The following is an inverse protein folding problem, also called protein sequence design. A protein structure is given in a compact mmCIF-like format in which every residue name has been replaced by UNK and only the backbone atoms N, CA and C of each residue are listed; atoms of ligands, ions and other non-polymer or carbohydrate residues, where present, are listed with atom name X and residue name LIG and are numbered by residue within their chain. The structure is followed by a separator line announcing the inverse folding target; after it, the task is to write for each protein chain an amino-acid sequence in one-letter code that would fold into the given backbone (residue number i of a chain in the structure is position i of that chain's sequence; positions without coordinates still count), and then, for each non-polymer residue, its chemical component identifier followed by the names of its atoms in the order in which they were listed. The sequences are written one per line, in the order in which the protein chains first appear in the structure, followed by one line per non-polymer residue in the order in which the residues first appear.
data_IF_142552023579
#
_entry.id   IF_142552023579
#
_cell.length_a   1.000
_cell.length_b   1.000
_cell.length_c   1.000
_cell.angle_alpha   90.00
_cell.angle_beta   90.00
_cell.angle_gamma   90.00
#
_symmetry.space_group_name_H-M   'P 1'
#
loop_
_entity.id
_entity.type
_entity.pdbx_description
1 polymer ?
#
# COMPACT_ATOMS: atom_id res chain seq x y z
N UNK A 1 4.05 36.55 -34.45
CA UNK A 1 5.11 37.32 -33.89
C UNK A 1 5.46 36.87 -32.93
N UNK A 2 6.20 35.71 -33.17
CA UNK A 2 7.49 34.89 -32.16
C UNK A 2 8.79 35.51 -31.28
N UNK A 3 8.04 35.44 -30.29
CA UNK A 3 8.76 36.02 -29.31
C UNK A 3 9.97 34.81 -28.30
N UNK A 4 10.68 34.42 -28.37
CA UNK A 4 11.35 33.04 -27.79
C UNK A 4 11.91 34.05 -26.05
N UNK A 5 11.65 33.20 -25.10
CA UNK A 5 12.49 33.78 -24.04
C UNK A 5 13.28 32.55 -23.75
N UNK A 6 14.74 33.01 -23.78
CA UNK A 6 15.55 32.12 -24.08
C UNK A 6 15.91 31.25 -22.23
N UNK A 7 16.02 30.15 -22.18
CA UNK A 7 16.06 28.63 -21.57
C UNK A 7 17.73 29.57 -20.54
N UNK A 8 18.71 30.33 -21.18
CA UNK A 8 19.51 30.64 -20.32
C UNK A 8 19.43 31.49 -19.05
N UNK A 9 18.62 32.18 -18.69
CA UNK A 9 18.35 33.43 -17.81
C UNK A 9 17.82 32.35 -16.27
N UNK A 10 17.21 31.24 -16.62
CA UNK A 10 16.62 29.99 -15.43
C UNK A 10 18.14 29.72 -15.32
N UNK A 11 18.86 28.76 -15.94
CA UNK A 11 19.93 28.03 -15.66
C UNK A 11 20.72 28.95 -14.86
N UNK A 12 20.89 30.34 -15.21
CA UNK A 12 21.96 31.33 -14.08
C UNK A 12 21.42 31.44 -12.60
N UNK A 13 20.27 31.49 -12.71
CA UNK A 13 19.46 31.69 -11.25
C UNK A 13 20.02 30.28 -10.88
N UNK A 14 19.54 29.04 -10.73
CA UNK A 14 20.01 28.01 -10.30
C UNK A 14 20.86 28.22 -9.80
N UNK A 15 22.42 28.59 -11.11
CA UNK A 15 23.34 28.11 -10.50
C UNK A 15 23.91 28.73 -9.59
N UNK A 16 23.43 30.55 -9.53
CA UNK A 16 23.94 31.77 -8.26
C UNK A 16 23.30 30.45 -6.88
N UNK A 17 21.90 30.14 -6.95
CA UNK A 17 21.76 28.93 -5.91
C UNK A 17 21.94 28.22 -4.69
N UNK A 18 22.65 27.08 -5.86
CA UNK A 18 23.60 26.51 -5.89
C UNK A 18 25.29 26.61 -5.47
N UNK A 19 25.85 27.79 -5.52
CA UNK A 19 27.08 27.92 -4.65
C UNK A 19 27.05 28.93 -3.58
N UNK A 20 25.94 29.19 -3.42
CA UNK A 20 25.40 29.59 -1.39
C UNK A 20 25.05 28.67 -0.86
N UNK A 21 25.07 27.48 -1.25
CA UNK A 21 24.83 26.70 -0.29
C UNK A 21 26.19 25.52 0.24
N UNK A 22 27.40 25.74 -0.82
CA UNK A 22 28.50 24.67 -1.09
C UNK A 22 29.34 25.97 -0.21
N UNK A 23 29.07 26.78 0.86
CA UNK A 23 30.47 26.97 1.85
C UNK A 23 29.69 27.32 3.40
N UNK A 24 30.03 25.62 4.15
CA UNK A 24 30.07 26.07 5.54
C UNK A 24 30.24 24.62 6.01
N UNK A 25 31.68 24.25 6.70
CA UNK A 25 32.09 23.45 7.33
C UNK A 25 31.86 22.36 7.87
N UNK A 26 32.68 21.20 7.56
CA UNK A 26 32.77 19.68 8.13
C UNK A 26 33.31 19.70 9.54
N UNK A 27 32.43 19.24 9.99
CA UNK A 27 32.55 18.76 11.52
C UNK A 27 32.08 17.22 11.70
N UNK A 28 33.53 16.90 12.01
CA UNK A 28 33.34 15.20 12.71
C UNK A 28 33.33 15.45 14.15
N UNK A 29 33.08 14.44 14.84
CA UNK A 29 32.96 13.89 16.25
C UNK A 29 31.83 14.67 17.04
N UNK A 30 30.98 13.76 17.23
CA UNK A 30 30.99 13.46 18.67
C UNK A 30 30.00 11.87 18.58
N UNK A 31 30.10 11.01 19.18
CA UNK A 31 29.54 9.86 19.59
C UNK A 31 29.65 10.01 21.43
N UNK A 32 28.09 8.85 21.42
CA UNK A 32 27.92 8.20 22.76
C UNK A 32 26.98 9.04 23.36
N UNK A 33 25.83 7.96 23.66
CA UNK A 33 25.04 7.36 24.70
C UNK A 33 23.77 8.01 25.75
N UNK A 34 22.86 8.24 25.75
CA UNK A 34 22.00 6.98 26.52
C UNK A 34 20.57 6.84 26.83
N UNK A 35 19.97 5.07 26.61
CA UNK A 35 19.08 5.25 27.21
C UNK A 35 18.34 5.41 28.53
N UNK A 36 17.00 5.35 28.45
CA UNK A 36 16.06 5.08 29.62
C UNK A 36 14.67 5.79 29.07
N UNK A 37 13.34 4.76 28.81
CA UNK A 37 12.27 4.74 29.46
C UNK A 37 10.99 6.03 29.54
N UNK A 38 9.72 5.47 29.25
CA UNK A 38 8.81 5.61 29.65
C UNK A 38 7.52 6.76 30.26
N UNK A 39 6.47 6.95 29.15
CA UNK A 39 5.33 7.19 29.71
C UNK A 39 4.84 8.33 30.06
N UNK A 40 3.81 8.99 29.40
CA UNK A 40 2.60 9.99 29.29
C UNK A 40 2.92 11.36 29.87
N UNK A 41 2.25 12.35 29.66
CA UNK A 41 1.30 13.20 28.93
C UNK A 41 1.98 14.35 28.09
N UNK A 42 1.27 14.29 27.31
CA UNK A 42 0.99 15.74 25.93
C UNK A 42 0.14 16.73 27.34
N UNK A 43 1.09 17.58 27.60
CA UNK A 43 0.95 19.13 28.33
C UNK A 43 1.72 19.73 27.13
N UNK A 44 1.28 20.89 26.81
CA UNK A 44 1.24 21.57 25.35
C UNK A 44 2.52 22.51 26.22
N UNK A 45 3.98 22.22 24.80
CA UNK A 45 4.70 22.99 24.61
C UNK A 45 4.60 23.59 23.58
N UNK A 46 4.61 25.22 23.93
CA UNK A 46 4.79 25.88 23.30
C UNK A 46 6.80 26.22 23.28
N UNK A 47 7.00 26.49 22.18
CA UNK A 47 8.70 26.65 21.87
C UNK A 47 9.16 28.03 22.48
N UNK A 48 9.82 28.78 22.89
CA UNK A 48 9.94 29.98 23.68
C UNK A 48 10.69 30.87 22.33
N UNK A 49 11.04 30.77 21.53
CA UNK A 49 11.62 31.65 20.31
C UNK A 49 10.39 32.20 19.05
N UNK A 50 9.18 32.19 19.44
CA UNK A 50 8.08 33.13 18.68
C UNK A 50 7.28 34.25 19.43
N UNK A 51 7.16 35.32 19.60
CA UNK A 51 6.19 36.21 20.11
C UNK A 51 6.32 37.21 18.71
N UNK A 52 4.91 36.45 18.26
CA UNK A 52 4.07 37.54 17.51
C UNK A 52 3.96 37.08 15.67
N UNK A 53 3.27 36.16 15.57
CA UNK A 53 2.55 36.44 14.36
C UNK A 53 1.30 35.21 14.27
N UNK A 54 -0.11 35.49 13.94
CA UNK A 54 -0.97 34.49 13.86
C UNK A 54 -0.91 34.40 12.08
N UNK A 55 -0.24 33.24 11.29
CA UNK A 55 -0.51 33.12 10.41
C UNK A 55 -1.23 31.56 9.66
N UNK A 56 -1.68 31.72 8.62
CA UNK A 56 -2.63 30.45 8.52
C UNK A 56 -1.88 28.94 8.93
N UNK A 57 -2.62 28.04 8.82
CA UNK A 57 -3.21 26.61 8.29
C UNK A 57 -1.54 25.82 8.12
N UNK A 58 -0.92 25.33 9.56
CA UNK A 58 0.87 24.81 9.04
C UNK A 58 0.74 23.34 7.62
N UNK A 59 0.66 23.31 6.33
CA UNK A 59 0.64 22.44 5.43
C UNK A 59 1.30 21.57 5.86
N UNK A 60 1.15 20.13 5.90
CA UNK A 60 1.96 19.07 5.82
C UNK A 60 3.03 18.77 5.26
N UNK A 61 3.35 19.65 4.04
CA UNK A 61 4.46 19.50 2.70
C UNK A 61 5.95 20.43 3.30
N UNK A 62 5.99 21.33 4.56
CA UNK A 62 6.91 22.24 4.26
C UNK A 62 8.03 21.50 4.93
N UNK A 63 8.15 20.01 5.32
CA UNK A 63 9.30 19.73 6.07
C UNK A 63 9.67 18.22 4.82
N UNK A 64 10.60 18.76 4.27
CA UNK A 64 11.45 17.58 3.23
C UNK A 64 11.95 16.45 4.07
N UNK A 65 12.52 15.75 3.70
CA UNK A 65 12.63 14.47 4.19
C UNK A 65 12.87 13.39 3.02
N UNK A 66 13.81 13.41 2.61
CA UNK A 66 14.79 11.91 2.03
C UNK A 66 16.19 12.59 1.69
N UNK A 67 17.24 11.67 2.10
CA UNK A 67 18.88 11.77 1.78
C UNK A 67 18.96 12.71 0.19
N UNK A 68 19.81 13.52 0.17
CA UNK A 68 20.28 14.21 -0.71
C UNK A 68 20.66 13.16 -2.10
N UNK A 69 21.25 11.71 -1.67
CA UNK A 69 21.65 11.23 -2.67
C UNK A 69 20.64 10.27 -3.36
N UNK A 70 19.71 10.26 -3.19
CA UNK A 70 18.93 9.50 -4.16
C UNK A 70 18.46 10.22 -5.68
N UNK A 71 19.40 10.09 -6.69
CA UNK A 71 19.73 10.82 -7.87
C UNK A 71 18.33 10.10 -8.80
N UNK A 72 16.91 9.91 -8.07
CA UNK A 72 15.47 9.65 -8.64
C UNK A 72 15.95 10.80 -10.02
N UNK A 73 15.10 10.16 -11.37
CA UNK A 73 14.35 11.01 -12.21
C UNK A 73 13.75 11.50 -11.75
N UNK A 74 13.18 12.55 -12.20
CA UNK A 74 12.03 13.91 -11.96
C UNK A 74 11.14 13.27 -13.21
N UNK A 75 10.00 13.72 -12.43
CA UNK A 75 8.80 13.58 -13.18
C UNK A 75 8.45 14.59 -12.92
N UNK A 76 8.91 15.67 -14.77
CA UNK A 76 8.62 16.50 -15.13
C UNK A 76 7.69 17.23 -15.08
N UNK A 77 6.85 16.51 -15.86
CA UNK A 77 4.98 17.09 -16.36
C UNK A 77 4.49 17.21 -14.63
N UNK A 78 4.13 16.44 -13.66
CA UNK A 78 3.47 16.32 -12.68
C UNK A 78 4.40 17.21 -11.91
N UNK A 79 5.69 17.35 -11.47
CA UNK A 79 6.00 18.35 -10.64
C UNK A 79 6.18 19.77 -11.21
N UNK A 80 5.92 20.09 -12.44
CA UNK A 80 5.39 21.37 -12.80
C UNK A 80 4.15 22.00 -12.55
N UNK A 81 2.74 20.94 -13.00
CA UNK A 81 1.33 21.32 -12.29
C UNK A 81 1.44 21.41 -10.49
N UNK A 82 1.84 20.76 -10.45
CA UNK A 82 2.16 20.79 -8.59
C UNK A 82 2.54 21.54 -7.97
N UNK A 83 4.13 22.69 -9.05
CA UNK A 83 5.08 23.04 -8.72
C UNK A 83 5.83 22.77 -7.04
N UNK A 84 5.83 21.43 -7.01
CA UNK A 84 6.59 20.79 -6.56
C UNK A 84 8.02 19.56 -7.07
N UNK A 85 8.94 19.12 -6.99
CA UNK A 85 9.80 18.01 -7.09
C UNK A 85 9.25 16.53 -6.82
N UNK A 86 8.76 16.04 -7.98
CA UNK A 86 8.36 14.52 -7.48
C UNK A 86 9.42 13.64 -8.47
N UNK A 87 10.05 12.51 -7.58
CA UNK A 87 10.58 12.10 -8.28
C UNK A 87 10.22 10.49 -9.04
N UNK A 88 10.14 10.39 -10.14
CA UNK A 88 9.92 9.43 -10.69
C UNK A 88 10.38 8.03 -10.29
N UNK A 89 9.82 7.08 -9.42
CA UNK A 89 10.03 5.93 -9.01
C UNK A 89 10.92 4.81 -9.99
N UNK A 90 11.82 4.08 -10.33
CA UNK A 90 12.30 3.03 -10.93
C UNK A 90 12.15 1.83 -10.25
N UNK A 91 11.61 0.92 -10.78
CA UNK A 91 11.35 -0.28 -10.95
C UNK A 91 12.29 -1.04 -9.97
N UNK A 92 13.71 -0.57 -10.29
CA UNK A 92 15.30 -1.33 -10.08
C UNK A 92 15.09 -0.71 -8.17
N UNK A 93 14.39 0.40 -7.73
CA UNK A 93 14.33 0.92 -6.37
C UNK A 93 13.40 -0.07 -5.49
N UNK A 94 12.88 -0.75 -6.22
CA UNK A 94 11.69 -1.61 -5.38
C UNK A 94 12.11 -2.29 -4.75
N UNK A 95 12.71 -2.59 -3.09
CA UNK A 95 12.73 -3.84 -2.51
C UNK A 95 12.01 -4.65 -2.33
N UNK A 96 11.97 -6.26 -2.68
CA UNK A 96 10.79 -7.25 -2.38
C UNK A 96 11.56 -8.64 -1.99
N UNK A 97 10.98 -9.12 -0.58
CA UNK A 97 11.68 -10.18 0.03
C UNK A 97 10.29 -11.32 0.34
N UNK A 98 10.47 -12.78 -0.16
CA UNK A 98 9.48 -13.41 0.34
C UNK A 98 10.15 -14.24 1.29
N UNK A 99 9.83 -15.01 2.33
CA UNK A 99 10.82 -16.32 3.49
C UNK A 99 9.40 -17.01 3.95
N UNK A 100 9.71 -18.42 3.60
CA UNK A 100 8.92 -19.50 4.08
C UNK A 100 8.57 -19.71 5.24
N UNK A 101 9.67 -19.62 6.35
CA UNK A 101 9.41 -19.35 7.79
C UNK A 101 9.41 -20.67 7.93
N UNK A 102 8.15 -21.27 9.23
CA UNK A 102 8.07 -22.54 9.78
C UNK A 102 7.21 -23.11 9.13
N UNK A 103 6.83 -22.58 7.84
CA UNK A 103 5.72 -23.37 7.14
C UNK A 103 6.27 -24.62 5.91
N UNK A 104 5.67 -25.49 5.64
CA UNK A 104 5.97 -26.72 4.82
C UNK A 104 6.16 -26.35 3.17
N UNK A 105 4.88 -25.39 2.65
CA UNK A 105 5.10 -24.25 1.37
C UNK A 105 4.88 -23.34 1.60
N UNK A 106 5.40 -22.35 0.45
CA UNK A 106 5.50 -20.90 0.85
C UNK A 106 4.22 -20.57 -0.11
N UNK A 107 2.97 -20.42 0.33
CA UNK A 107 2.10 -19.60 -0.37
C UNK A 107 1.94 -18.13 -0.37
N UNK A 108 2.48 -17.71 -0.19
CA UNK A 108 2.72 -15.65 -0.28
C UNK A 108 3.38 -15.72 -2.19
N UNK A 109 2.93 -14.66 -2.71
CA UNK A 109 2.91 -14.18 -3.74
C UNK A 109 2.73 -12.78 -3.61
N UNK A 110 3.92 -12.12 -4.82
CA UNK A 110 3.64 -10.55 -4.99
C UNK A 110 4.26 -10.54 -6.50
N UNK A 111 3.53 -9.28 -6.79
CA UNK A 111 4.28 -9.02 -8.32
C UNK A 111 4.68 -7.54 -8.32
N UNK A 112 5.36 -6.65 -8.93
CA UNK A 112 5.88 -5.37 -8.72
C UNK A 112 5.66 -4.86 -10.61
N UNK A 113 5.47 -4.60 -10.83
CA UNK A 113 5.25 -3.63 -12.61
C UNK A 113 4.85 -2.31 -12.35
N UNK A 114 5.24 -1.82 -13.64
CA UNK A 114 4.56 -0.56 -14.43
C UNK A 114 3.87 -1.44 -15.40
N UNK A 115 2.44 -0.59 -15.33
CA UNK A 115 1.16 -1.62 -16.01
C UNK A 115 1.45 -0.20 -17.38
N UNK A 116 1.37 0.96 -17.47
CA UNK A 116 1.49 1.78 -18.37
C UNK A 116 2.61 3.18 -17.88
N UNK A 117 2.62 3.67 -18.92
CA UNK A 117 3.71 5.19 -18.50
C UNK A 117 2.92 5.65 -17.29
N UNK A 118 3.90 5.65 -16.19
CA UNK A 118 3.41 6.50 -14.88
C UNK A 118 2.52 5.74 -13.90
N UNK A 119 2.36 4.26 -14.25
CA UNK A 119 1.38 3.59 -13.25
C UNK A 119 2.21 2.62 -13.16
N UNK A 120 2.52 2.90 -11.87
CA UNK A 120 2.97 1.02 -11.04
C UNK A 120 1.86 0.54 -10.63
N UNK A 121 2.21 -0.49 -10.59
CA UNK A 121 1.35 -1.77 -9.83
C UNK A 121 2.24 -2.60 -8.66
N UNK A 122 1.23 -2.86 -7.66
CA UNK A 122 2.05 -3.63 -6.44
C UNK A 122 0.94 -4.41 -6.17
N UNK A 123 0.94 -6.02 -6.12
CA UNK A 123 -0.01 -6.97 -5.60
C UNK A 123 0.83 -7.50 -4.44
N UNK A 124 0.04 -8.25 -3.44
CA UNK A 124 0.71 -9.10 -2.59
C UNK A 124 -0.54 -9.93 -2.47
N UNK A 125 -0.43 -11.09 -2.01
CA UNK A 125 -1.19 -11.71 -1.86
C UNK A 125 -0.46 -13.08 -1.09
N UNK A 126 -1.34 -13.20 -0.10
CA UNK A 126 -1.04 -14.43 0.96
C UNK A 126 -2.19 -15.79 1.18
N UNK A 127 -1.35 -16.92 0.22
CA UNK A 127 -2.59 -17.60 0.26
C UNK A 127 -2.40 -19.01 1.32
N UNK A 128 -3.70 -19.11 0.91
CA UNK A 128 -4.18 -20.67 2.42
C UNK A 128 -4.92 -22.21 1.24
N UNK A 129 -4.41 -23.01 2.22
CA UNK A 129 -4.94 -24.15 1.86
C UNK A 129 -4.97 -24.61 0.63
N UNK A 130 -3.97 -24.44 -0.03
CA UNK A 130 -2.82 -25.13 -1.28
C UNK A 130 -2.56 -23.59 -2.16
N UNK A 131 -1.37 -23.94 -3.05
CA UNK A 131 -0.77 -22.48 -4.02
C UNK A 131 -2.51 -22.22 -4.80
N UNK A 132 -2.96 -23.04 -5.29
CA UNK A 132 -3.86 -23.17 -6.52
C UNK A 132 -4.62 -21.63 -7.02
N UNK A 133 -4.95 -21.04 -5.60
CA UNK A 133 -5.78 -20.01 -5.53
C UNK A 133 -5.04 -18.82 -5.54
N UNK A 134 -3.75 -18.76 -4.56
CA UNK A 134 -2.74 -17.79 -4.66
C UNK A 134 -2.14 -17.56 -6.46
N UNK A 135 -1.44 -18.75 -7.50
CA UNK A 135 -0.92 -18.69 -8.27
C UNK A 135 -1.86 -18.17 -8.90
N UNK A 136 -3.51 -18.59 -9.18
CA UNK A 136 -4.34 -18.17 -10.23
C UNK A 136 -4.12 -16.83 -9.95
N UNK A 137 -4.66 -16.26 -8.55
CA UNK A 137 -4.81 -14.81 -8.61
C UNK A 137 -3.47 -13.93 -9.11
N UNK A 138 -2.07 -14.49 -8.71
CA UNK A 138 -1.14 -13.83 -9.09
C UNK A 138 -0.95 -13.57 -10.51
N UNK A 139 -1.59 -14.53 -11.28
CA UNK A 139 -1.57 -13.92 -12.84
C UNK A 139 -2.24 -13.48 -13.97
N UNK A 140 -3.71 -13.19 -12.79
CA UNK A 140 -4.79 -12.82 -13.50
C UNK A 140 -4.89 -11.60 -13.31
N UNK A 141 -4.62 -10.97 -11.84
CA UNK A 141 -5.01 -9.59 -11.39
C UNK A 141 -4.59 -8.76 -12.12
N UNK A 142 -3.32 -8.91 -12.37
CA UNK A 142 -2.78 -7.57 -13.69
C UNK A 142 -3.25 -7.39 -14.55
N UNK A 143 -3.80 -8.86 -15.76
CA UNK A 143 -4.86 -9.20 -16.56
C UNK A 143 -6.06 -8.55 -16.66
N UNK A 144 -6.88 -8.52 -15.63
CA UNK A 144 -7.62 -8.01 -15.04
C UNK A 144 -8.08 -6.60 -14.79
N UNK A 145 -7.00 -5.70 -13.99
CA UNK A 145 -6.59 -4.27 -14.03
C UNK A 145 -6.57 -3.98 -15.09
N UNK A 146 -5.72 -4.24 -15.98
CA UNK A 146 -5.56 -3.86 -17.03
C UNK A 146 -6.31 -4.18 -18.61
N UNK A 147 -7.40 -4.90 -17.94
CA UNK A 147 -8.67 -4.79 -18.63
C UNK A 147 -9.46 -3.99 -18.32
N UNK A 148 -9.58 -3.25 -17.17
CA UNK A 148 -10.62 -2.45 -16.91
C UNK A 148 -9.98 -1.01 -16.94
N UNK A 149 -8.97 -0.70 -16.81
CA UNK A 149 -8.09 0.53 -16.91
C UNK A 149 -8.55 0.79 -18.10
N UNK A 150 -8.87 -0.21 -19.67
CA UNK A 150 -8.98 0.71 -20.84
C UNK A 150 -10.62 0.42 -20.86
N UNK A 151 -11.29 0.35 -19.83
CA UNK A 151 -12.93 0.85 -19.94
C UNK A 151 -13.08 2.01 -19.01
N UNK A 152 -12.37 2.27 -18.26
CA UNK A 152 -12.74 3.38 -17.49
C UNK A 152 -11.38 3.87 -16.62
N UNK A 153 -11.34 5.32 -16.52
CA UNK A 153 -10.62 6.10 -16.15
C UNK A 153 -9.74 6.05 -14.52
N UNK A 154 -11.12 5.61 -13.92
CA UNK A 154 -11.48 5.36 -12.26
C UNK A 154 -10.80 4.49 -11.61
N UNK A 155 -9.99 4.30 -11.07
CA UNK A 155 -8.94 3.53 -10.53
C UNK A 155 -9.22 3.06 -9.62
N UNK A 156 -10.53 3.61 -8.76
CA UNK A 156 -11.20 2.77 -7.79
C UNK A 156 -12.09 1.61 -8.31
N UNK A 157 -13.15 2.20 -9.40
CA UNK A 157 -13.78 1.22 -9.89
C UNK A 157 -13.12 0.23 -10.83
N UNK A 158 -11.54 0.44 -11.47
CA UNK A 158 -11.00 -0.58 -11.98
C UNK A 158 -10.75 -1.59 -10.77
N UNK A 159 -10.27 -1.25 -9.75
CA UNK A 159 -9.81 -2.32 -8.81
C UNK A 159 -10.73 -2.95 -7.92
N UNK A 160 -11.96 -2.29 -8.06
CA UNK A 160 -13.21 -2.81 -8.13
C UNK A 160 -13.73 -4.10 -8.60
N UNK A 161 -13.73 -3.72 -9.81
CA UNK A 161 -14.74 -4.79 -10.68
C UNK A 161 -13.67 -5.71 -10.72
N UNK A 162 -11.58 -5.40 -10.60
CA UNK A 162 -11.10 -6.45 -10.98
C UNK A 162 -11.02 -8.14 -10.19
N UNK A 163 -11.09 -7.08 -8.79
CA UNK A 163 -11.11 -8.13 -7.33
C UNK A 163 -12.43 -8.97 -8.08
N UNK A 164 -13.41 -8.47 -8.10
CA UNK A 164 -14.63 -9.29 -8.16
C UNK A 164 -14.75 -10.16 -9.52
N UNK A 165 -14.07 -9.78 -10.67
CA UNK A 165 -13.83 -10.13 -12.21
C UNK A 165 -12.83 -11.77 -11.82
N UNK A 166 -12.13 -11.43 -11.32
CA UNK A 166 -10.91 -12.33 -10.50
C UNK A 166 -11.23 -13.31 -10.05
N UNK A 167 -12.06 -13.08 -8.71
CA UNK A 167 -12.70 -13.64 -8.06
C UNK A 167 -13.68 -15.17 -8.95
N UNK A 168 -14.35 -14.29 -9.56
CA UNK A 168 -15.49 -15.45 -10.58
C UNK A 168 -14.92 -15.98 -11.75
N UNK A 169 -13.72 -15.39 -12.21
CA UNK A 169 -12.73 -16.66 -13.01
C UNK A 169 -12.24 -17.43 -12.09
N UNK A 170 -11.82 -17.45 -10.93
CA UNK A 170 -11.11 -18.69 -10.24
C UNK A 170 -12.58 -19.49 -9.81
N UNK A 171 -13.73 -18.96 -9.55
CA UNK A 171 -14.10 -19.75 -9.22
C UNK A 171 -14.93 -20.96 -10.48
N UNK A 172 -15.10 -20.25 -11.55
CA UNK A 172 -15.20 -21.19 -12.95
C UNK A 172 -14.36 -22.07 -13.01
N UNK A 173 -12.56 -21.48 -12.94
CA UNK A 173 -11.56 -22.41 -12.97
C UNK A 173 -11.60 -23.68 -12.34
N UNK A 174 -11.84 -23.51 -10.85
CA UNK A 174 -12.06 -24.74 -9.86
C UNK A 174 -13.22 -25.45 -10.18
N UNK A 175 -14.00 -24.90 -10.58
CA UNK A 175 -15.61 -25.51 -11.17
C UNK A 175 -15.09 -26.79 -12.16
N UNK A 176 -14.29 -25.80 -13.56
CA UNK A 176 -13.88 -26.66 -14.85
C UNK A 176 -12.98 -27.76 -14.41
N UNK A 177 -11.70 -27.24 -13.56
CA UNK A 177 -10.77 -27.96 -13.42
C UNK A 177 -11.11 -29.79 -12.34
N UNK A 178 -12.35 -29.70 -12.07
CA UNK A 178 -12.87 -30.49 -11.30
C UNK A 178 -11.97 -30.74 -9.63
N UNK A 179 -11.30 -29.44 -9.30
CA UNK A 179 -10.80 -29.79 -8.25
C UNK A 179 -12.01 -30.01 -7.08
N UNK A 180 -10.81 -30.94 -6.06
CA UNK A 180 -12.21 -30.85 -4.54
C UNK A 180 -11.41 -29.80 -3.73
N UNK A 181 -10.57 -28.84 -3.82
CA UNK A 181 -10.07 -27.55 -3.06
C UNK A 181 -11.17 -26.23 -3.22
N UNK A 182 -12.16 -26.23 -3.00
CA UNK A 182 -12.87 -25.74 -2.92
C UNK A 182 -12.64 -24.36 -1.46
N UNK A 183 -11.96 -24.86 -0.81
CA UNK A 183 -11.20 -24.04 0.60
C UNK A 183 -10.00 -23.21 0.19
N UNK A 184 -9.79 -23.42 -0.57
CA UNK A 184 -8.29 -22.77 -1.36
C UNK A 184 -8.87 -20.93 -1.07
N UNK A 185 -7.97 -20.22 -1.10
CA UNK A 185 -8.17 -18.58 -0.99
C UNK A 185 -7.26 -17.85 -0.84
N UNK A 186 -7.33 -16.65 -0.66
CA UNK A 186 -5.84 -15.90 -1.04
C UNK A 186 -6.36 -14.54 -0.04
N UNK A 187 -5.62 -13.59 0.80
CA UNK A 187 -5.61 -12.43 0.42
C UNK A 187 -5.29 -11.65 -0.52
N UNK A 188 -5.95 -10.50 -0.83
CA UNK A 188 -4.89 -9.65 -1.60
C UNK A 188 -5.13 -8.15 -0.90
N UNK A 189 -3.96 -7.46 -1.62
CA UNK A 189 -3.51 -6.16 -1.46
C UNK A 189 -3.26 -5.81 -2.74
N UNK A 190 -4.01 -4.72 -3.43
CA UNK A 190 -3.31 -4.31 -4.45
C UNK A 190 -2.90 -2.79 -4.37
N UNK A 191 -2.03 -2.09 -4.66
CA UNK A 191 -1.45 -0.41 -5.12
C UNK A 191 -1.48 -0.03 -6.38
N UNK A 192 -1.88 0.48 -6.85
CA UNK A 192 -2.01 1.40 -7.90
C UNK A 192 -1.34 2.79 -7.49
N UNK A 193 -0.18 2.84 -8.03
CA UNK A 193 0.58 4.21 -8.18
C UNK A 193 0.46 5.08 -9.68
N UNK A 194 -0.21 6.17 -9.40
CA UNK A 194 -0.37 6.99 -10.50
C UNK A 194 0.88 8.23 -10.79
N UNK A 195 1.49 8.66 -11.48
CA UNK A 195 2.15 9.60 -11.55
C UNK A 195 3.38 9.81 -10.40
N UNK A 196 3.58 8.75 -9.44
CA UNK A 196 4.23 8.75 -8.50
C UNK A 196 3.84 9.58 -7.50
N UNK A 197 2.32 9.92 -7.39
CA UNK A 197 1.63 10.83 -6.08
C UNK A 197 0.33 10.19 -5.63
N UNK A 198 -0.31 9.56 -6.92
CA UNK A 198 -1.90 9.03 -7.18
C UNK A 198 -1.76 7.78 -6.15
N UNK A 199 -1.70 7.62 -5.27
CA UNK A 199 -1.98 6.07 -4.35
C UNK A 199 -3.43 5.44 -4.48
N UNK A 200 -3.72 4.44 -5.22
CA UNK A 200 -5.48 3.81 -4.71
C UNK A 200 -4.66 2.23 -4.29
N UNK A 201 -5.51 1.85 -3.33
CA UNK A 201 -5.25 0.75 -2.64
C UNK A 201 -6.32 -0.04 -2.36
N UNK A 202 -6.48 -1.43 -2.67
CA UNK A 202 -7.43 -2.34 -3.08
C UNK A 202 -7.40 -2.79 -2.16
N UNK A 203 -8.20 -3.86 -0.69
CA UNK A 203 -7.75 -4.98 -0.27
C UNK A 203 -9.41 -5.68 0.22
N UNK A 204 -8.57 -7.34 0.22
CA UNK A 204 -9.33 -8.64 1.11
C UNK A 204 -8.30 -9.24 1.47
N UNK A 205 -8.93 -9.66 2.64
CA UNK A 205 -7.96 -10.28 3.67
C UNK A 205 -7.22 -9.29 4.73
N UNK A 206 -6.56 -9.97 5.66
CA UNK A 206 -5.66 -9.28 6.70
C UNK A 206 -3.85 -8.65 6.12
N UNK A 207 -3.50 -9.20 5.07
CA UNK A 207 -2.38 -8.79 4.71
C UNK A 207 -2.55 -7.01 4.39
N UNK A 208 -1.04 -6.19 4.96
CA UNK A 208 -1.16 -5.03 5.29
C UNK A 208 -0.44 -4.37 4.22
N UNK A 209 -1.25 -2.83 4.09
CA UNK A 209 -0.39 -1.85 3.50
C UNK A 209 0.06 -0.73 4.31
N UNK A 210 1.73 -0.85 4.78
CA UNK A 210 1.85 0.42 5.12
C UNK A 210 2.45 1.18 4.68
N UNK A 211 2.42 3.08 4.64
CA UNK A 211 3.13 4.07 4.40
C UNK A 211 4.03 4.25 5.60
N UNK A 212 5.31 4.68 4.89
CA UNK A 212 6.52 5.00 6.00
C UNK A 212 7.22 6.59 5.54
N UNK A 213 6.87 7.39 6.21
CA UNK A 213 7.40 8.78 6.44
C UNK A 213 8.03 9.03 7.52
N UNK A 214 9.06 10.11 7.10
CA UNK A 214 10.22 10.30 8.42
C UNK A 214 10.21 9.55 9.44
N UNK A 215 10.45 8.31 9.35
CA UNK A 215 10.69 6.85 10.21
C UNK A 215 9.42 7.07 10.63
N UNK A 216 7.89 7.75 10.57
CA UNK A 216 6.64 7.19 11.25
C UNK A 216 5.81 6.16 10.22
N UNK A 217 6.07 4.52 10.68
CA UNK A 217 4.55 4.35 10.19
C UNK A 217 3.24 4.34 10.10
N UNK A 218 2.58 4.55 9.19
CA UNK A 218 1.32 4.55 8.77
C UNK A 218 0.13 3.49 8.34
N UNK A 219 -0.33 2.97 9.16
CA UNK A 219 -1.20 1.41 8.70
C UNK A 219 -2.31 2.48 7.65
N UNK A 220 -2.62 1.71 6.33
CA UNK A 220 -3.20 2.09 5.32
C UNK A 220 -4.48 1.20 5.32
N UNK A 221 -4.41 0.04 5.46
CA UNK A 221 -5.26 -1.00 5.37
C UNK A 221 -6.19 -1.27 6.52
N UNK A 222 -7.37 -1.63 6.76
CA UNK A 222 -7.87 -2.68 8.14
C UNK A 222 -7.99 -3.83 7.87
N UNK A 223 -7.91 -4.72 8.87
CA UNK A 223 -8.15 -6.56 8.77
C UNK A 223 -9.60 -6.65 8.47
N UNK A 224 -9.60 -7.12 7.96
CA UNK A 224 -11.12 -7.92 7.76
C UNK A 224 -10.97 -9.22 8.76
N UNK A 225 -11.82 -8.58 9.72
CA UNK A 225 -11.28 -9.94 11.03
C UNK A 225 -12.69 -10.00 11.52
N UNK A 226 -12.85 -11.39 11.57
CA UNK A 226 -14.17 -11.48 12.20
C UNK A 226 -14.78 -10.92 13.28
N UNK A 227 -14.06 -10.24 14.40
CA UNK A 227 -14.44 -9.39 15.56
C UNK A 227 -14.58 -8.04 15.17
N UNK A 228 -14.53 -7.32 13.93
CA UNK A 228 -15.18 -6.15 13.52
C UNK A 228 -16.37 -6.38 13.20
N UNK A 229 -17.76 -5.81 14.01
CA UNK A 229 -19.26 -5.76 14.27
C UNK A 229 -19.39 -5.76 13.04
N UNK A 230 -19.25 -4.69 11.76
CA UNK A 230 -19.68 -4.67 10.42
C UNK A 230 -19.41 -5.65 9.84
N UNK A 231 -17.88 -6.47 10.17
CA UNK A 231 -17.85 -7.64 8.90
C UNK A 231 -18.38 -9.15 9.90
N UNK A 232 -18.71 -8.89 11.24
CA UNK A 232 -19.51 -10.40 12.44
C UNK A 232 -21.29 -9.95 11.56
N UNK A 233 -21.77 -8.90 11.19
CA UNK A 233 -22.82 -8.31 11.24
C UNK A 233 -23.28 -9.42 9.96
N UNK A 234 -22.59 -8.87 8.50
CA UNK A 234 -22.44 -9.38 7.28
C UNK A 234 -22.54 -11.14 7.48
N UNK A 235 -21.69 -11.36 8.12
CA UNK A 235 -21.39 -13.09 8.31
C UNK A 235 -22.67 -13.57 8.35
N UNK A 236 -23.37 -12.86 10.30
CA UNK A 236 -24.20 -13.56 10.41
C UNK A 236 -25.70 -13.39 9.75
N UNK A 237 -25.37 -12.04 9.19
CA UNK A 237 -26.95 -12.13 8.07
C UNK A 237 -27.13 -13.19 7.03
N UNK A 238 -25.84 -13.42 6.17
CA UNK A 238 -26.11 -14.40 5.45
C UNK A 238 -25.78 -16.19 5.82
N UNK A 239 -26.06 -15.95 7.17
CA UNK A 239 -26.25 -17.88 8.10
C UNK A 239 -25.06 -17.75 7.63
N UNK A 240 -23.60 -17.47 8.35
CA UNK A 240 -22.69 -17.53 8.90
C UNK A 240 -22.69 -17.83 10.07
N UNK A 241 -21.64 -18.25 10.78
CA UNK A 241 -21.28 -17.90 12.04
C UNK A 241 -20.02 -17.10 12.58
N UNK A 242 -19.61 -16.85 13.67
CA UNK A 242 -18.28 -16.81 14.32
C UNK A 242 -18.21 -17.92 15.41
N UNK A 243 -17.14 -18.50 15.39
CA UNK A 243 -16.66 -19.32 16.42
C UNK A 243 -15.28 -19.45 16.75
N UNK A 244 -14.92 -19.24 18.10
CA UNK A 244 -13.49 -19.20 18.61
C UNK A 244 -13.26 -20.46 18.74
N UNK A 245 -11.74 -20.70 18.23
CA UNK A 245 -10.72 -21.89 18.70
C UNK A 245 -10.14 -21.98 19.87
N UNK A 246 -9.45 -23.07 19.93
CA UNK A 246 -9.11 -23.19 21.00
C UNK A 246 -7.68 -21.92 21.78
N UNK A 247 -7.31 -21.71 21.16
CA UNK A 247 -6.29 -20.64 21.44
C UNK A 247 -7.19 -18.96 21.38
N UNK A 248 -8.64 -18.97 21.51
CA UNK A 248 -9.25 -17.99 21.22
C UNK A 248 -9.37 -17.28 20.09
N UNK A 249 -9.23 -17.57 19.41
CA UNK A 249 -9.18 -16.90 17.68
C UNK A 249 -10.22 -17.23 17.03
N UNK A 250 -11.17 -16.03 16.94
CA UNK A 250 -12.16 -15.65 15.78
C UNK A 250 -12.23 -16.59 14.27
N UNK A 251 -13.23 -17.49 14.31
CA UNK A 251 -13.24 -17.88 13.00
C UNK A 251 -14.51 -18.25 12.47
N UNK A 252 -14.78 -18.11 11.07
CA UNK A 252 -15.75 -17.54 9.93
C UNK A 252 -16.33 -19.55 10.01
N UNK A 253 -17.29 -20.02 10.11
CA UNK A 253 -17.61 -21.10 10.10
C UNK A 253 -16.42 -22.32 10.89
N UNK A 254 -16.02 -21.95 12.19
CA UNK A 254 -14.88 -22.43 12.35
C UNK A 254 -14.03 -22.86 11.11
N UNK A 255 -13.58 -21.95 10.06
CA UNK A 255 -12.61 -22.77 9.16
C UNK A 255 -11.71 -21.30 9.00
N UNK A 256 -11.98 -20.31 8.69
CA UNK A 256 -11.63 -19.02 8.04
C UNK A 256 -10.94 -17.50 8.92
N UNK A 257 -9.78 -17.30 8.96
CA UNK A 257 -9.39 -16.25 10.13
C UNK A 257 -9.54 -14.87 9.74
N UNK A 258 -10.62 -14.59 8.74
CA UNK A 258 -10.52 -13.42 7.93
C UNK A 258 -12.43 -13.45 7.28
N UNK A 259 -12.79 -12.46 7.45
CA UNK A 259 -13.82 -12.08 6.96
C UNK A 259 -14.13 -11.45 5.14
N UNK A 260 -13.39 -11.69 4.34
CA UNK A 260 -12.97 -11.24 3.22
C UNK A 260 -11.21 -12.18 2.58
N UNK A 261 -11.96 -12.58 1.38
CA UNK A 261 -11.02 -13.07 0.58
C UNK A 261 -11.23 -13.45 -1.31
N UNK A 262 -10.24 -13.80 -1.97
CA UNK A 262 -10.96 -14.24 -2.99
C UNK A 262 -10.79 -15.64 -3.40
N UNK A 263 -11.35 -16.55 -3.61
CA UNK A 263 -11.62 -17.77 -3.19
C UNK A 263 -12.33 -18.35 -2.30
N UNK A 264 -12.21 -19.27 -1.39
CA UNK A 264 -13.16 -19.69 -0.58
C UNK A 264 -14.48 -20.17 -0.78
N UNK A 265 -14.63 -20.30 -2.23
CA UNK A 265 -16.35 -20.50 -2.55
C UNK A 265 -17.08 -21.64 -1.81
N UNK A 266 -16.35 -22.29 -0.51
CA UNK A 266 -17.83 -22.97 0.40
C UNK A 266 -18.18 -21.53 1.16
N UNK A 267 -17.28 -20.56 1.36
CA UNK A 267 -17.91 -19.70 2.18
C UNK A 267 -18.40 -17.96 2.02
N UNK A 268 -18.45 -18.34 0.11
CA UNK A 268 -19.08 -16.94 -0.30
C UNK A 268 -20.59 -17.29 -0.23
N UNK A 269 -21.28 -18.20 0.02
CA UNK A 269 -22.85 -17.76 0.22
C UNK A 269 -23.04 -17.31 2.07
N UNK A 270 -21.98 -17.71 2.69
CA UNK A 270 -21.94 -16.91 4.04
C UNK A 270 -21.26 -15.71 4.73
N UNK A 271 -21.04 -15.12 3.49
CA UNK A 271 -20.82 -13.67 3.80
C UNK A 271 -19.51 -13.37 3.70
N UNK A 272 -18.69 -14.09 3.40
CA UNK A 272 -17.49 -14.00 2.77
C UNK A 272 -17.53 -13.10 1.96
N UNK A 273 -16.69 -12.29 0.92
CA UNK A 273 -16.96 -11.64 -0.27
C UNK A 273 -15.38 -11.10 -0.39
N UNK A 274 -15.67 -11.39 -1.89
CA UNK A 274 -14.38 -10.91 -2.83
C UNK A 274 -14.35 -8.93 -2.98
N UNK A 275 -15.09 -8.34 -2.41
CA UNK A 275 -15.25 -7.02 -2.76
C UNK A 275 -14.35 -6.44 -1.66
N UNK A 276 -13.14 -5.56 -2.62
CA UNK A 276 -13.00 -4.84 -1.52
C UNK A 276 -12.91 -3.81 -0.80
N UNK A 277 -12.14 -3.50 0.21
CA UNK A 277 -12.13 -2.12 0.73
C UNK A 277 -11.35 -1.08 0.21
N UNK A 278 -11.49 -0.10 -0.12
CA UNK A 278 -10.50 0.86 -1.27
C UNK A 278 -9.96 1.83 -0.33
N UNK A 279 -9.17 2.75 -0.83
CA UNK A 279 -8.43 3.45 -0.31
C UNK A 279 -8.03 4.36 -1.12
N UNK A 280 -8.48 5.94 -1.39
CA UNK A 280 -7.19 6.88 -2.43
C UNK A 280 -6.70 8.05 -1.46
N UNK A 281 -5.73 8.01 -1.74
CA UNK A 281 -4.83 9.32 -1.07
C UNK A 281 -3.65 9.79 -2.42
N UNK A 282 -3.06 11.22 -1.57
CA UNK A 282 -1.80 11.55 -2.36
C UNK A 282 -0.68 11.08 -1.68
N UNK A 283 0.00 11.00 -2.16
CA UNK A 283 1.54 10.33 -1.32
C UNK A 283 2.65 11.30 -1.98
N UNK A 284 3.62 12.38 -1.53
CA UNK A 284 4.44 12.30 -1.83
C UNK A 284 6.05 11.69 -1.84
N UNK A 285 6.15 10.68 -1.25
CA UNK A 285 6.81 9.80 -0.97
C UNK A 285 6.83 8.24 -0.79
N UNK A 286 7.30 7.60 -1.01
CA UNK A 286 6.73 6.10 -0.46
C UNK A 286 7.80 5.31 -0.70
N UNK A 287 7.74 4.88 0.57
CA UNK A 287 7.96 3.33 1.58
C UNK A 287 6.83 2.38 1.93
N UNK A 288 5.95 1.71 0.63
CA UNK A 288 5.42 0.49 1.05
C UNK A 288 5.84 -0.44 1.09
N UNK A 289 5.54 -0.40 2.35
CA UNK A 289 6.08 -2.17 4.00
C UNK A 289 4.60 -3.31 3.19
N UNK A 290 5.13 -4.14 3.11
CA UNK A 290 3.55 -4.91 3.02
C UNK A 290 4.17 -6.21 3.99
N UNK A 291 3.25 -6.95 5.22
CA UNK A 291 3.67 -7.80 5.63
C UNK A 291 2.41 -8.76 5.79
N UNK A 292 2.63 -9.97 5.26
CA UNK A 292 1.67 -11.24 5.40
C UNK A 292 1.60 -11.74 7.29
N UNK A 293 2.68 -10.61 8.21
CA UNK A 293 2.90 -11.96 9.55
C UNK A 293 1.59 -10.80 10.44
N UNK A 294 0.51 -10.97 10.61
CA UNK A 294 -0.46 -10.96 11.97
C UNK A 294 0.43 -10.53 13.19
N UNK A 295 2.10 -10.93 13.51
CA UNK A 295 2.59 -11.06 14.73
C UNK A 295 3.81 -9.63 14.53
N UNK A 296 4.09 -9.11 15.20
CA UNK A 296 5.37 -8.43 15.43
C UNK A 296 5.41 -7.18 14.68
N UNK A 297 5.16 -5.74 14.73
CA UNK A 297 4.93 -4.25 14.40
C UNK A 297 4.29 -3.42 15.36
N UNK A 298 4.00 -4.31 16.81
CA UNK A 298 3.85 -3.88 17.88
C UNK A 298 4.98 -2.98 18.61
#
# INVERSE_FOLDING_TARGET
MLISRQPAQLASLIKAQWLLISQKPTVTQLKQKFYHTSSKNYRFLSDPENKGSRQAGINFDTLGCWNSRLELPIHYEESIERGKIIPKIPLTEIGSATLLGRRKVNEDRYAVEELSPNLLYFGMFDGHAGTEAVDFVNQKMKKSILFWLNQTDDLEEVIKQSFIDVNNQLARYLLFSRSSNFHCGTTATVCLLKNSVGLVIGHVGDSCAILCRQGKAVRLTQDHDPEVEEEASRIKKCGGFISLNSLGRSHVNGRLAMTRSIGDLDLKPYGVTAKPDILTMEVCYIILCWCSVRNGID
#
